data_IF_167173232014
#
_entry.id   IF_167173232014
#
_cell.length_a   1.000
_cell.length_b   1.000
_cell.length_c   1.000
_cell.angle_alpha   90.00
_cell.angle_beta   90.00
_cell.angle_gamma   90.00
#
_symmetry.space_group_name_H-M   'P 1'
#
loop_
_entity.id
_entity.type
_entity.pdbx_description
1 polymer ?
#
# COMPACT_ATOMS: atom_id res chain seq x y z
N UNK A 1 -28.67 9.78 17.02
CA UNK A 1 -28.08 8.63 16.73
C UNK A 1 -27.93 8.64 15.39
N UNK A 2 -26.96 7.05 14.94
CA UNK A 2 -26.22 7.53 13.43
C UNK A 2 -27.18 6.19 13.35
N UNK A 3 -27.58 5.65 11.93
CA UNK A 3 -27.65 4.44 11.77
C UNK A 3 -26.53 3.98 10.70
N UNK A 4 -26.18 3.06 11.01
CA UNK A 4 -25.43 2.24 9.41
C UNK A 4 -25.83 1.69 8.71
N UNK A 5 -25.68 1.19 7.89
CA UNK A 5 -26.25 0.54 6.75
C UNK A 5 -25.39 -0.21 5.39
N UNK A 6 -24.92 -1.27 5.77
CA UNK A 6 -23.85 -1.89 5.29
C UNK A 6 -24.59 -3.05 3.80
N UNK A 7 -25.02 -2.49 2.82
CA UNK A 7 -25.53 -3.44 1.48
C UNK A 7 -24.88 -4.72 1.10
N UNK A 8 -23.91 -4.78 1.15
CA UNK A 8 -23.53 -5.84 0.86
C UNK A 8 -23.63 -6.66 1.77
N UNK A 9 -24.23 -6.62 3.14
CA UNK A 9 -24.71 -7.57 4.42
C UNK A 9 -26.20 -7.85 3.88
N UNK A 10 -26.78 -7.48 3.35
CA UNK A 10 -27.90 -6.78 3.59
C UNK A 10 -28.71 -7.47 1.94
N UNK A 11 -28.17 -7.44 0.90
CA UNK A 11 -28.91 -7.47 -0.30
C UNK A 11 -27.92 -8.62 -1.34
N UNK A 12 -29.06 -8.96 -2.27
CA UNK A 12 -29.22 -10.32 -2.94
C UNK A 12 -27.53 -10.13 -4.41
N UNK A 13 -27.76 -8.78 -4.20
CA UNK A 13 -26.61 -8.73 -5.41
C UNK A 13 -25.29 -8.68 -5.44
N UNK A 14 -24.75 -10.34 -5.71
CA UNK A 14 -23.63 -10.92 -4.73
C UNK A 14 -22.75 -11.30 -6.38
N UNK A 15 -22.60 -10.41 -6.73
CA UNK A 15 -21.82 -10.93 -8.45
C UNK A 15 -21.69 -9.51 -9.06
N UNK A 16 -20.73 -9.39 -9.78
CA UNK A 16 -20.28 -8.31 -10.73
C UNK A 16 -21.37 -8.48 -11.71
N UNK A 17 -21.94 -9.63 -12.46
CA UNK A 17 -23.34 -9.73 -13.59
C UNK A 17 -24.10 -8.95 -13.12
N UNK A 18 -24.88 -9.12 -11.75
CA UNK A 18 -25.99 -8.88 -10.74
C UNK A 18 -26.00 -7.52 -11.06
N UNK A 19 -25.10 -7.10 -10.41
CA UNK A 19 -24.55 -5.60 -10.34
C UNK A 19 -24.78 -4.59 -11.76
N UNK A 20 -24.24 -5.11 -12.85
CA UNK A 20 -24.41 -4.84 -13.92
C UNK A 20 -25.37 -4.55 -14.47
N UNK A 21 -26.48 -6.12 -14.49
CA UNK A 21 -27.88 -6.45 -14.64
C UNK A 21 -28.89 -5.24 -13.98
N UNK A 22 -28.51 -4.91 -12.11
CA UNK A 22 -29.16 -4.03 -11.61
C UNK A 22 -28.47 -2.79 -12.18
N UNK A 23 -27.56 -2.03 -12.36
CA UNK A 23 -27.26 -0.94 -13.31
C UNK A 23 -27.74 -0.15 -14.48
N UNK A 24 -27.90 -1.11 -15.36
CA UNK A 24 -28.68 -1.75 -16.44
C UNK A 24 -29.66 -1.16 -16.57
N UNK A 25 -30.59 -1.82 -15.59
CA UNK A 25 -32.20 -1.83 -15.11
C UNK A 25 -32.51 -0.23 -14.66
N UNK A 26 -31.26 0.18 -13.62
CA UNK A 26 -31.51 1.23 -13.15
C UNK A 26 -31.32 2.44 -13.62
N UNK A 27 -30.76 2.47 -14.93
CA UNK A 27 -30.01 3.60 -15.83
C UNK A 27 -28.76 4.01 -15.46
N UNK A 28 -27.72 3.69 -14.06
CA UNK A 28 -26.98 3.91 -14.17
C UNK A 28 -25.68 3.53 -15.07
N UNK A 29 -25.31 5.00 -15.60
CA UNK A 29 -24.07 4.86 -16.49
C UNK A 29 -23.32 3.96 -15.48
N UNK A 30 -22.13 3.02 -15.82
CA UNK A 30 -21.38 2.17 -16.10
C UNK A 30 -20.28 2.32 -17.14
N UNK A 31 -18.94 2.55 -16.71
CA UNK A 31 -17.48 2.81 -17.90
C UNK A 31 -17.41 1.32 -18.59
N UNK A 32 -18.04 1.33 -19.93
CA UNK A 32 -17.51 0.08 -20.70
C UNK A 32 -16.24 -0.79 -20.82
N UNK A 33 -14.93 -0.23 -20.29
CA UNK A 33 -13.82 -0.79 -19.76
C UNK A 33 -14.03 -1.02 -18.63
N UNK A 34 -14.64 -0.95 -17.42
CA UNK A 34 -15.15 -1.41 -16.33
C UNK A 34 -16.61 -2.70 -16.01
N UNK A 35 -16.73 -3.74 -17.27
CA UNK A 35 -17.76 -4.35 -17.43
C UNK A 35 -16.77 -5.95 -17.76
N UNK A 36 -15.34 -6.19 -17.75
CA UNK A 36 -14.78 -7.16 -17.29
C UNK A 36 -14.31 -7.02 -15.66
N UNK A 37 -13.98 -8.43 -15.72
CA UNK A 37 -13.25 -8.50 -14.20
C UNK A 37 -11.61 -8.10 -13.73
N UNK A 38 -11.56 -7.18 -12.87
CA UNK A 38 -10.02 -6.79 -12.81
C UNK A 38 -9.62 -7.82 -12.67
N UNK A 39 -7.80 -7.86 -12.98
CA UNK A 39 -7.13 -9.48 -12.98
C UNK A 39 -7.00 -9.40 -11.23
N UNK A 40 -6.81 -8.62 -10.14
CA UNK A 40 -7.04 -8.75 -8.60
C UNK A 40 -7.83 -7.60 -8.23
N UNK A 41 -8.09 -7.51 -6.83
CA UNK A 41 -8.42 -6.32 -6.53
C UNK A 41 -7.44 -5.10 -5.86
N UNK A 42 -7.60 -4.13 -6.07
CA UNK A 42 -6.38 -3.04 -5.47
C UNK A 42 -7.17 -2.22 -4.83
N UNK A 43 -6.69 -1.69 -3.90
CA UNK A 43 -7.06 -0.81 -3.04
C UNK A 43 -5.42 0.05 -3.22
N UNK A 44 -6.00 1.81 -3.28
CA UNK A 44 -4.39 2.30 -3.75
C UNK A 44 -4.61 4.11 -2.57
N UNK A 45 -3.51 4.47 -1.77
CA UNK A 45 -3.53 5.62 -0.98
C UNK A 45 -2.24 6.28 -1.03
N UNK A 46 -1.95 7.26 -0.69
CA UNK A 46 -0.59 7.24 -0.78
C UNK A 46 0.52 7.01 -0.10
N UNK A 47 0.18 6.22 0.81
CA UNK A 47 1.00 5.64 1.68
C UNK A 47 1.32 3.95 0.94
N UNK A 48 0.66 3.53 0.50
CA UNK A 48 0.65 2.00 -0.05
C UNK A 48 -0.49 2.19 -1.00
N UNK A 49 -0.04 0.95 -2.09
CA UNK A 49 -1.05 -0.06 -3.18
C UNK A 49 -0.93 -0.74 -2.68
N UNK A 50 -2.21 -1.77 -2.18
CA UNK A 50 -2.22 -3.59 -1.63
C UNK A 50 -2.88 -4.36 -3.32
N UNK A 51 -2.40 -5.63 -3.47
CA UNK A 51 -2.84 -6.32 -4.40
C UNK A 51 -3.52 -7.42 -3.24
N UNK A 52 -4.52 -8.10 -3.99
CA UNK A 52 -5.18 -9.22 -3.63
C UNK A 52 -6.05 -10.04 -4.70
N UNK A 53 -6.66 -11.36 -4.15
CA UNK A 53 -7.44 -11.98 -4.92
C UNK A 53 -6.90 -12.95 -6.31
N UNK A 54 -7.75 -13.75 -6.91
CA UNK A 54 -7.73 -13.95 -8.09
C UNK A 54 -6.40 -15.35 -8.28
N UNK A 55 -5.59 -14.71 -9.34
CA UNK A 55 -4.22 -15.45 -9.01
C UNK A 55 -3.24 -15.44 -8.24
N UNK A 56 -3.41 -14.27 -7.38
CA UNK A 56 -2.46 -14.10 -6.26
C UNK A 56 -2.96 -15.23 -5.28
N UNK A 57 -4.49 -15.63 -5.21
CA UNK A 57 -4.64 -16.58 -4.00
C UNK A 57 -3.92 -17.82 -4.19
N UNK A 58 -2.95 -18.06 -4.89
CA UNK A 58 -2.26 -19.32 -5.10
C UNK A 58 -1.02 -18.69 -4.83
N UNK A 59 -0.32 -19.18 -3.51
CA UNK A 59 0.75 -18.65 -2.89
C UNK A 59 1.95 -19.22 -3.92
N UNK A 60 2.07 -20.08 -4.53
CA UNK A 60 2.66 -20.94 -5.74
C UNK A 60 3.27 -20.15 -6.69
N UNK A 61 2.26 -19.04 -7.25
CA UNK A 61 2.47 -17.79 -8.74
C UNK A 61 2.94 -17.20 -7.55
N UNK A 62 3.86 -16.20 -8.98
CA UNK A 62 4.80 -15.32 -8.76
C UNK A 62 3.57 -14.04 -9.13
N UNK A 63 3.82 -13.00 -8.43
CA UNK A 63 2.90 -11.81 -8.69
C UNK A 63 3.71 -11.24 -10.53
N UNK A 64 2.46 -10.70 -11.44
CA UNK A 64 3.13 -10.59 -13.02
C UNK A 64 3.49 -8.84 -12.82
N UNK A 65 4.96 -8.68 -13.02
CA UNK A 65 5.53 -7.27 -13.00
C UNK A 65 4.31 -6.05 -13.12
N UNK A 66 3.66 -6.55 -14.22
CA UNK A 66 2.69 -5.44 -14.77
C UNK A 66 1.97 -4.79 -13.01
N UNK A 67 1.64 -5.91 -12.28
CA UNK A 67 0.76 -5.19 -11.06
C UNK A 67 0.85 -4.03 -10.47
N UNK A 68 2.16 -4.25 -10.26
CA UNK A 68 3.38 -2.63 -9.58
C UNK A 68 3.20 -1.30 -9.83
N UNK A 69 2.73 -0.70 -9.58
CA UNK A 69 2.43 0.75 -10.33
C UNK A 69 3.53 1.70 -9.56
N UNK A 70 4.14 1.78 -8.27
CA UNK A 70 4.41 2.85 -7.39
C UNK A 70 6.49 2.42 -7.79
N UNK A 71 6.44 1.23 -8.21
CA UNK A 71 7.74 0.88 -8.10
C UNK A 71 8.63 0.23 -9.74
N UNK A 72 9.51 0.29 -10.02
CA UNK A 72 10.52 -0.73 -10.67
C UNK A 72 10.89 -2.11 -10.09
N UNK A 73 10.77 -2.87 -11.01
CA UNK A 73 11.47 -4.65 -10.08
C UNK A 73 13.37 -4.29 -9.88
N UNK A 74 13.70 -4.81 -8.95
CA UNK A 74 15.18 -4.89 -8.68
C UNK A 74 15.78 -4.79 -9.60
N UNK A 75 15.43 -5.55 -11.01
CA UNK A 75 16.11 -6.12 -12.14
C UNK A 75 16.07 -4.50 -12.86
N UNK A 76 15.23 -3.94 -13.12
CA UNK A 76 14.92 -2.72 -13.70
C UNK A 76 15.58 -1.46 -12.71
N UNK A 77 16.17 -1.26 -11.54
CA UNK A 77 16.75 -0.38 -10.68
C UNK A 77 17.73 0.22 -11.14
N UNK A 78 17.98 1.24 -10.95
CA UNK A 78 19.25 1.81 -11.25
C UNK A 78 20.32 1.02 -10.56
N UNK A 79 21.71 0.65 -11.26
CA UNK A 79 22.33 0.67 -11.04
C UNK A 79 23.73 1.17 -9.63
N UNK A 80 23.37 2.48 -9.78
CA UNK A 80 24.24 3.26 -8.63
C UNK A 80 23.70 3.73 -7.63
N UNK A 81 23.81 3.93 -6.43
CA UNK A 81 22.91 3.77 -5.27
C UNK A 81 22.52 4.90 -5.09
N UNK A 82 21.44 5.81 -4.40
CA UNK A 82 21.11 7.15 -4.00
C UNK A 82 21.35 7.40 -2.54
N UNK A 83 22.13 8.41 -2.06
CA UNK A 83 21.98 8.83 -0.73
C UNK A 83 21.08 9.60 -0.32
N UNK A 84 19.95 9.47 1.03
CA UNK A 84 18.90 10.25 0.99
C UNK A 84 18.89 10.35 2.25
N UNK A 85 19.04 11.87 2.55
CA UNK A 85 19.00 11.97 4.13
C UNK A 85 17.63 12.82 4.53
N UNK A 86 16.71 12.30 5.64
CA UNK A 86 15.80 12.81 6.58
C UNK A 86 16.34 13.62 7.69
N UNK A 87 15.97 14.36 7.71
CA UNK A 87 15.96 15.41 8.57
C UNK A 87 14.62 15.44 9.48
N UNK A 88 14.90 14.68 10.91
CA UNK A 88 13.88 14.72 11.42
C UNK A 88 13.77 16.02 13.03
N UNK A 89 12.74 15.94 13.24
CA UNK A 89 11.73 16.99 14.18
C UNK A 89 10.84 16.75 15.09
N UNK A 90 10.92 16.12 16.64
CA UNK A 90 9.97 15.69 17.22
C UNK A 90 9.10 14.61 17.48
N UNK A 91 10.42 13.88 16.12
CA UNK A 91 9.18 12.06 15.52
C UNK A 91 8.83 12.17 14.14
N UNK A 92 8.43 14.24 13.91
CA UNK A 92 8.00 13.82 12.86
C UNK A 92 9.25 13.95 11.39
N UNK A 93 9.62 13.22 10.48
CA UNK A 93 10.21 13.87 9.14
C UNK A 93 9.68 15.30 8.76
N UNK A 94 10.63 16.36 8.53
CA UNK A 94 10.33 17.83 7.73
C UNK A 94 11.03 17.54 6.35
N UNK A 95 12.31 17.20 6.53
CA UNK A 95 13.07 17.46 5.10
C UNK A 95 13.70 16.08 4.56
N UNK A 96 13.83 16.17 3.05
CA UNK A 96 14.42 15.16 2.41
C UNK A 96 15.68 15.90 1.53
N UNK A 97 16.93 15.63 1.90
CA UNK A 97 18.75 16.68 1.61
C UNK A 97 17.97 17.97 1.32
N UNK A 98 18.29 18.22 2.93
CA UNK A 98 18.01 19.94 3.31
C UNK A 98 16.76 20.67 2.79
N UNK A 99 15.69 20.23 2.28
CA UNK A 99 14.71 21.02 1.39
C UNK A 99 13.19 20.26 1.79
N UNK A 100 13.11 21.40 3.00
CA UNK A 100 11.59 20.93 3.77
C UNK A 100 10.49 20.54 3.25
N UNK A 101 9.59 19.70 3.35
CA UNK A 101 8.47 19.28 2.66
C UNK A 101 7.13 19.32 3.52
N UNK A 102 5.69 19.11 3.37
CA UNK A 102 4.66 18.70 4.14
C UNK A 102 4.63 17.38 4.17
N UNK A 103 3.75 17.09 5.19
CA UNK A 103 3.96 15.23 5.43
C UNK A 103 3.53 14.39 3.97
N UNK A 104 2.23 15.19 3.53
CA UNK A 104 2.31 14.55 2.13
C UNK A 104 3.41 14.31 1.21
N UNK A 105 3.92 15.71 0.77
CA UNK A 105 5.10 15.83 -0.29
C UNK A 105 5.99 15.69 0.43
N UNK A 106 6.79 15.51 1.50
CA UNK A 106 7.53 14.14 1.71
C UNK A 106 7.46 13.10 1.39
N UNK A 107 6.50 12.24 1.47
CA UNK A 107 5.91 11.06 1.85
C UNK A 107 5.82 10.63 -0.04
N UNK A 108 5.27 11.69 -0.59
CA UNK A 108 4.82 11.40 -2.09
C UNK A 108 6.61 11.26 -2.73
N UNK A 109 7.77 12.66 -2.43
CA UNK A 109 8.98 12.34 -3.04
C UNK A 109 9.60 10.73 -2.30
N UNK A 110 9.52 10.54 -1.36
CA UNK A 110 9.98 9.58 -0.59
C UNK A 110 9.66 7.89 -1.46
N UNK A 111 8.90 8.18 -2.11
CA UNK A 111 7.86 7.08 -2.78
C UNK A 111 8.46 6.99 -4.03
N UNK A 112 8.56 8.16 -4.65
CA UNK A 112 9.07 8.54 -6.12
C UNK A 112 10.69 8.21 -6.03
N UNK A 113 11.46 8.17 -5.05
CA UNK A 113 12.87 8.12 -4.91
C UNK A 113 12.61 6.26 -4.61
N UNK A 114 12.11 6.12 -3.49
CA UNK A 114 12.20 4.46 -3.58
C UNK A 114 11.93 3.43 -4.17
N UNK A 115 10.71 4.16 -5.15
CA UNK A 115 10.16 3.07 -6.27
C UNK A 115 10.62 3.18 -7.28
N UNK A 116 11.41 3.95 -7.72
CA UNK A 116 12.25 4.05 -8.95
C UNK A 116 13.73 3.10 -8.72
N UNK A 117 14.43 2.73 -7.33
CA UNK A 117 15.15 2.16 -6.80
C UNK A 117 14.68 0.42 -6.56
N UNK A 118 13.22 0.37 -6.56
CA UNK A 118 12.45 -1.24 -6.17
C UNK A 118 12.29 -1.36 -5.01
N UNK A 119 12.54 -0.45 -3.66
CA UNK A 119 12.32 -0.49 -2.73
C UNK A 119 11.19 -0.15 -2.18
N UNK A 120 10.57 -1.32 -1.30
CA UNK A 120 8.84 -1.42 -0.31
C UNK A 120 8.04 -2.22 -1.41
N UNK A 121 8.56 -3.37 -1.87
CA UNK A 121 7.67 -4.61 -2.83
C UNK A 121 7.73 -5.42 -1.36
N UNK A 122 6.38 -6.54 -0.60
CA UNK A 122 6.69 -7.06 0.28
C UNK A 122 5.07 -8.06 -0.38
N UNK A 123 5.52 -9.27 -0.83
CA UNK A 123 4.22 -10.58 -0.97
C UNK A 123 4.75 -11.22 0.29
N UNK A 124 3.08 -11.37 1.03
CA UNK A 124 3.38 -11.99 2.20
C UNK A 124 1.62 -12.93 2.49
N UNK A 125 1.80 -14.13 2.74
CA UNK A 125 0.36 -14.66 3.68
C UNK A 125 0.41 -14.02 5.20
N UNK A 126 -1.25 -12.85 5.18
CA UNK A 126 -1.51 -12.53 6.24
C UNK A 126 -2.48 -12.89 7.15
N UNK A 127 -2.48 -13.07 8.52
CA UNK A 127 -4.38 -13.79 8.89
C UNK A 127 -4.92 -12.70 9.09
N UNK A 128 -6.39 -12.64 8.64
CA UNK A 128 -7.43 -11.87 8.33
C UNK A 128 -7.94 -12.04 10.41
N UNK A 129 -8.53 -10.44 10.15
CA UNK A 129 -9.75 -10.65 11.78
C UNK A 129 -10.61 -11.51 11.59
N UNK A 130 -11.20 -11.63 10.61
CA UNK A 130 -12.12 -12.41 10.04
C UNK A 130 -12.27 -14.20 10.17
N UNK A 131 -10.59 -14.58 10.75
CA UNK A 131 -10.17 -15.91 10.72
C UNK A 131 -9.65 -17.02 9.94
N UNK A 132 -9.63 -16.08 8.46
CA UNK A 132 -8.83 -16.50 7.64
C UNK A 132 -7.58 -16.30 7.38
N UNK A 133 -6.80 -16.69 6.69
CA UNK A 133 -5.33 -16.43 5.68
C UNK A 133 -5.98 -15.89 4.19
N UNK A 134 -4.97 -14.37 4.15
CA UNK A 134 -5.04 -14.12 3.00
C UNK A 134 -3.88 -13.98 2.22
N UNK A 135 -3.53 -13.96 0.98
CA UNK A 135 -2.25 -13.77 0.42
C UNK A 135 -2.52 -12.20 0.07
N UNK A 136 -1.75 -11.33 0.31
CA UNK A 136 -1.52 -9.93 -0.24
C UNK A 136 -0.35 -9.60 -0.89
N UNK A 137 -0.17 -8.52 -1.98
CA UNK A 137 0.86 -8.25 -2.34
C UNK A 137 0.85 -6.53 -2.09
N UNK A 138 2.05 -6.02 -1.62
CA UNK A 138 1.87 -4.70 -1.20
C UNK A 138 3.37 -3.79 -2.00
N UNK A 139 2.58 -2.63 -2.14
CA UNK A 139 3.82 -1.48 -2.72
C UNK A 139 4.14 -0.34 -1.35
N UNK A 140 5.07 -0.18 -0.21
CA UNK A 140 4.88 0.72 0.32
C UNK A 140 6.13 1.40 0.42
N UNK A 141 6.99 2.49 -0.86
CA UNK A 141 8.04 2.58 -0.64
C UNK A 141 8.67 3.77 0.05
N UNK A 142 7.91 4.86 0.19
CA UNK A 142 8.45 5.32 0.99
C UNK A 142 8.13 5.60 2.55
N UNK A 143 7.26 4.69 2.78
CA UNK A 143 7.05 3.84 4.43
C UNK A 143 8.30 3.29 4.71
N UNK A 144 8.42 2.07 3.54
CA UNK A 144 9.72 1.59 4.00
C UNK A 144 11.28 1.98 4.22
N UNK A 145 10.82 3.56 3.35
CA UNK A 145 12.52 4.25 3.68
C UNK A 145 11.96 5.08 5.81
N UNK A 146 10.70 5.70 5.72
CA UNK A 146 10.44 6.57 6.62
C UNK A 146 10.42 5.61 7.90
N UNK A 147 10.31 4.75 7.85
CA UNK A 147 10.29 3.39 9.18
C UNK A 147 11.08 3.06 9.62
N UNK A 148 12.19 2.99 8.42
CA UNK A 148 13.67 2.52 8.83
C UNK A 148 14.92 3.82 9.14
N UNK A 149 14.00 4.60 8.88
CA UNK A 149 14.88 6.19 9.27
C UNK A 149 15.04 6.43 10.32
N UNK A 150 13.37 6.75 10.45
CA UNK A 150 12.08 6.81 12.41
C UNK A 150 13.10 5.69 13.18
N UNK A 151 13.25 4.21 12.91
CA UNK A 151 14.15 4.14 13.73
C UNK A 151 15.45 4.05 14.21
N UNK A 152 15.93 4.64 13.20
CA UNK A 152 17.62 5.11 13.10
C UNK A 152 17.35 6.22 14.12
N UNK A 153 16.79 7.21 14.24
CA UNK A 153 16.78 8.18 14.93
C UNK A 153 15.99 7.60 16.61
N UNK A 154 15.41 7.07 16.72
CA UNK A 154 15.35 6.24 17.88
C UNK A 154 16.55 5.90 18.49
N UNK A 155 16.95 4.94 17.69
CA UNK A 155 18.12 4.10 18.29
C UNK A 155 19.19 4.95 19.22
N UNK A 156 19.08 6.49 18.53
CA UNK A 156 20.48 7.34 19.88
C UNK A 156 19.84 8.79 20.29
N UNK A 157 17.99 8.27 20.39
CA UNK A 157 17.22 9.28 21.12
C UNK A 157 16.60 8.77 22.45
N UNK A 158 15.87 7.15 22.24
CA UNK A 158 15.38 6.61 23.46
C UNK A 158 16.55 5.55 24.15
N UNK A 159 16.25 6.13 25.25
CA UNK A 159 17.03 4.72 26.27
C UNK A 159 16.24 3.48 26.51
N UNK A 160 17.20 2.47 26.91
CA UNK A 160 16.45 0.92 26.56
C UNK A 160 15.39 0.58 26.77
N UNK A 161 14.87 1.44 28.49
CA UNK A 161 13.59 1.22 28.78
C UNK A 161 12.74 1.97 27.91
N UNK A 162 12.54 3.06 27.36
CA UNK A 162 11.42 3.52 26.42
C UNK A 162 11.79 2.88 25.31
N UNK A 163 12.63 2.19 24.60
CA UNK A 163 12.55 1.35 23.37
C UNK A 163 11.37 0.17 23.47
N UNK A 164 12.48 -0.58 24.83
CA UNK A 164 11.19 -2.00 25.45
C UNK A 164 10.06 -1.33 25.06
N UNK A 165 9.53 -0.80 25.80
CA UNK A 165 8.26 -0.22 26.26
C UNK A 165 7.63 0.27 25.43
N UNK A 166 8.13 0.88 24.45
CA UNK A 166 7.62 1.37 22.62
C UNK A 166 6.73 0.36 21.88
N UNK A 167 7.90 -0.92 21.69
CA UNK A 167 8.29 -2.30 20.84
C UNK A 167 6.81 -3.24 21.51
N UNK A 168 6.58 -3.23 23.07
CA UNK A 168 5.68 -4.00 23.65
C UNK A 168 4.11 -3.85 22.82
#
# INVERSE_FOLDING_TARGET
>A
DVKVIAPWREWDLNSRSKLIAYAEQHQIPIPTDKRGEAPYSMDANLLHISYEGKALEDPWREPDESIFRMTVSPDAAPDNPEYVEIEFAGGDAVAINSKKFSPAALLAELNLIAGRHGVGRLDLVENRYVGMKSRGIYETPGGTILIMAHRAVESITLDREAAHLKDE
#
